data_IF_970157525726
#
_entry.id   IF_970157525726
#
_cell.length_a   1.000
_cell.length_b   1.000
_cell.length_c   1.000
_cell.angle_alpha   90.00
_cell.angle_beta   90.00
_cell.angle_gamma   90.00
#
_symmetry.space_group_name_H-M   'P 1'
#
loop_
_entity.id
_entity.type
_entity.pdbx_description
1 polymer ?
#
# COMPACT_ATOMS: atom_id res chain seq x y z
N UNK A 1 -11.23 4.89 7.84
CA UNK A 1 -9.94 3.77 8.11
C UNK A 1 -9.74 2.57 6.84
N UNK A 2 -10.65 1.73 7.13
CA UNK A 2 -10.29 0.17 6.34
C UNK A 2 -11.29 0.79 4.83
N UNK A 3 -12.02 1.51 4.95
CA UNK A 3 -12.47 1.44 3.47
C UNK A 3 -11.54 2.93 2.69
N UNK A 4 -11.39 3.83 3.66
CA UNK A 4 -10.14 4.85 2.62
C UNK A 4 -9.16 4.16 2.63
N UNK A 5 -8.38 3.32 3.16
CA UNK A 5 -7.25 2.36 2.49
C UNK A 5 -7.83 1.40 0.99
N UNK A 6 -8.65 0.96 1.35
CA UNK A 6 -9.01 0.31 -0.11
C UNK A 6 -9.25 1.19 -1.27
N UNK A 7 -9.87 2.21 -0.44
CA UNK A 7 -10.18 3.51 -1.98
C UNK A 7 -8.70 4.08 -2.81
N UNK A 8 -7.58 4.06 -1.13
CA UNK A 8 -5.92 4.10 -1.92
C UNK A 8 -5.80 3.36 -2.61
N UNK A 9 -5.90 2.09 -2.34
CA UNK A 9 -5.50 0.64 -2.85
C UNK A 9 -5.69 0.76 -4.33
N UNK A 10 -7.27 1.25 -4.70
CA UNK A 10 -7.57 0.96 -6.18
C UNK A 10 -6.98 2.55 -6.67
N UNK A 11 -6.60 3.03 -6.03
CA UNK A 11 -5.86 4.40 -6.69
C UNK A 11 -4.74 4.73 -6.36
N UNK A 12 -4.03 3.29 -6.31
CA UNK A 12 -2.20 2.94 -6.19
C UNK A 12 -2.68 2.10 -7.70
N UNK A 13 -3.75 1.12 -7.68
CA UNK A 13 -3.73 0.70 -9.38
C UNK A 13 -4.15 1.32 -10.40
N UNK A 14 -5.07 2.52 -10.35
CA UNK A 14 -5.27 3.52 -11.46
C UNK A 14 -3.90 4.30 -11.66
N UNK A 15 -3.19 4.69 -11.19
CA UNK A 15 -1.40 4.88 -11.48
C UNK A 15 -0.82 4.27 -11.90
N UNK A 16 -0.75 2.87 -11.57
CA UNK A 16 0.28 2.05 -12.30
C UNK A 16 -0.81 1.52 -13.79
N UNK A 17 -1.37 1.89 -13.96
CA UNK A 17 -2.32 1.65 -15.13
C UNK A 17 -2.04 2.66 -15.83
N UNK A 18 -2.40 3.77 -15.45
CA UNK A 18 -1.90 5.07 -15.93
C UNK A 18 -0.28 5.30 -16.66
N UNK A 19 0.69 5.02 -16.06
CA UNK A 19 1.96 4.67 -16.15
C UNK A 19 2.48 3.57 -16.79
N UNK A 20 1.87 2.17 -17.32
CA UNK A 20 1.83 1.31 -18.75
C UNK A 20 1.48 1.96 -19.65
N UNK A 21 1.08 3.59 -19.92
CA UNK A 21 0.47 3.78 -21.15
C UNK A 21 1.37 4.62 -21.84
N UNK A 22 2.57 5.72 -20.50
CA UNK A 22 2.99 6.49 -20.93
C UNK A 22 4.30 6.95 -20.33
N UNK A 23 5.37 6.78 -20.96
CA UNK A 23 6.46 6.36 -20.31
C UNK A 23 6.89 7.80 -19.93
N UNK A 24 6.13 9.37 -20.13
CA UNK A 24 5.97 10.60 -19.17
C UNK A 24 5.48 10.49 -18.00
N UNK A 25 4.73 9.59 -17.71
CA UNK A 25 3.83 9.48 -16.48
C UNK A 25 4.70 8.75 -15.55
N UNK A 26 6.13 8.64 -15.71
CA UNK A 26 6.95 7.41 -14.62
C UNK A 26 6.99 8.21 -13.42
N UNK A 27 7.70 9.29 -13.64
CA UNK A 27 7.92 10.21 -12.47
C UNK A 27 6.76 11.11 -11.83
N UNK A 28 5.88 11.26 -12.36
CA UNK A 28 4.73 11.71 -11.65
C UNK A 28 3.75 10.86 -10.91
N UNK A 29 4.13 9.92 -11.55
CA UNK A 29 2.85 8.35 -11.26
C UNK A 29 3.66 7.54 -9.66
N UNK A 30 5.39 8.01 -9.79
CA UNK A 30 5.98 7.35 -8.85
C UNK A 30 5.73 8.37 -7.60
N UNK A 31 5.40 9.47 -8.12
CA UNK A 31 5.76 10.81 -6.76
C UNK A 31 4.01 10.59 -6.20
N UNK A 32 2.80 10.33 -7.29
CA UNK A 32 1.96 10.15 -6.37
C UNK A 32 1.25 8.69 -5.66
N UNK A 33 2.20 7.60 -6.28
CA UNK A 33 2.06 6.10 -5.22
C UNK A 33 3.16 6.26 -4.18
N UNK A 34 4.23 7.51 -3.97
CA UNK A 34 4.94 7.91 -2.52
C UNK A 34 3.65 8.50 -1.65
N UNK A 35 2.48 9.09 -2.57
CA UNK A 35 1.80 9.97 -1.76
C UNK A 35 0.41 9.11 -1.07
N UNK A 36 0.36 8.11 -2.06
CA UNK A 36 -0.53 7.22 -1.44
C UNK A 36 -0.20 6.21 -0.44
N UNK A 37 0.83 5.70 -0.30
CA UNK A 37 1.83 5.23 0.61
C UNK A 37 1.81 5.74 2.01
N UNK A 38 2.19 7.20 1.91
CA UNK A 38 1.77 8.30 2.90
C UNK A 38 0.43 8.24 3.57
N UNK A 39 -0.75 8.43 3.20
CA UNK A 39 -2.50 8.37 3.49
C UNK A 39 -2.13 6.81 4.30
N UNK A 40 -1.78 5.11 3.43
CA UNK A 40 -1.94 4.74 3.93
C UNK A 40 -1.40 4.30 5.64
N UNK A 41 0.19 5.26 5.55
CA UNK A 41 0.55 5.27 7.27
C UNK A 41 -0.28 6.32 7.99
N UNK A 42 -1.30 6.61 7.55
CA UNK A 42 -1.98 7.81 8.20
C UNK A 42 -2.77 6.93 8.93
N UNK A 43 -3.95 5.92 7.59
CA UNK A 43 -4.53 5.37 8.11
C UNK A 43 -4.26 4.49 8.85
N UNK A 44 -3.05 3.94 8.92
CA UNK A 44 -2.73 3.15 9.95
C UNK A 44 -2.73 3.42 11.70
N UNK A 45 -1.81 4.41 11.47
CA UNK A 45 -1.70 5.09 12.70
C UNK A 45 -2.70 5.93 13.20
N UNK A 46 -3.75 6.65 12.58
CA UNK A 46 -4.94 7.12 12.85
C UNK A 46 -5.95 5.98 13.11
N UNK A 47 -5.81 4.76 13.10
CA UNK A 47 -6.53 3.82 13.30
C UNK A 47 -7.55 3.60 14.59
N UNK A 48 -8.79 4.18 14.73
CA UNK A 48 -9.34 4.16 16.13
C UNK A 48 -10.23 3.03 16.51
N UNK A 49 -10.20 1.65 15.68
CA UNK A 49 -11.08 0.51 15.84
C UNK A 49 -10.24 -0.33 16.49
N UNK A 50 -10.59 -1.71 16.73
CA UNK A 50 -10.40 -2.67 18.22
C UNK A 50 -9.28 -3.35 16.66
N UNK A 51 -7.79 -3.06 17.37
CA UNK A 51 -6.59 -3.68 16.60
C UNK A 51 -6.53 -4.99 16.42
N UNK A 52 -6.14 -5.58 17.51
CA UNK A 52 -6.93 -6.98 17.74
C UNK A 52 -7.91 -7.66 18.11
N UNK A 53 -8.19 -8.97 17.54
CA UNK A 53 -8.90 -9.95 17.98
C UNK A 53 -8.89 -10.61 19.07
N UNK A 54 -9.80 -11.55 19.43
CA UNK A 54 -9.71 -12.33 20.84
C UNK A 54 -8.53 -13.05 20.51
N UNK A 55 -7.79 -13.36 21.96
CA UNK A 55 -6.39 -14.53 21.76
C UNK A 55 -6.79 -15.70 21.10
N UNK A 56 -5.83 -16.13 20.13
CA UNK A 56 -5.96 -17.23 19.29
C UNK A 56 -5.06 -18.27 20.60
N UNK A 57 -5.91 -19.51 21.04
CA UNK A 57 -4.95 -20.40 22.18
C UNK A 57 -4.27 -21.40 20.89
N UNK A 58 -4.85 -21.36 19.87
CA UNK A 58 -4.20 -22.44 19.14
C UNK A 58 -2.26 -22.08 18.66
N UNK A 59 -2.66 -20.71 18.06
CA UNK A 59 -1.74 -19.77 17.66
C UNK A 59 -0.57 -19.13 18.48
N UNK A 60 -1.26 -19.29 19.51
CA UNK A 60 -0.43 -18.12 21.19
C UNK A 60 -0.50 -16.78 20.68
N UNK A 61 -1.07 -16.55 19.78
CA UNK A 61 -1.53 -14.72 19.01
C UNK A 61 -2.89 -14.05 19.35
N UNK A 62 -2.55 -12.77 19.16
CA UNK A 62 -3.64 -11.87 19.19
C UNK A 62 -3.61 -11.87 17.60
N UNK A 63 -4.20 -12.66 17.33
CA UNK A 63 -4.87 -12.21 15.35
C UNK A 63 -5.35 -10.63 15.18
N UNK A 64 -4.72 -9.71 13.70
CA UNK A 64 -5.76 -8.53 13.96
C UNK A 64 -6.68 -8.98 13.70
N UNK A 65 -7.90 -7.91 14.43
CA UNK A 65 -8.79 -7.87 13.61
C UNK A 65 -9.08 -7.77 12.22
N UNK A 66 -10.11 -7.80 10.96
CA UNK A 66 -10.02 -8.31 9.96
C UNK A 66 -10.12 -6.98 9.30
N UNK A 67 -10.94 -5.71 9.99
CA UNK A 67 -10.55 -4.25 9.34
C UNK A 67 -9.16 -3.80 9.77
N UNK A 68 -8.33 -4.26 10.69
CA UNK A 68 -7.04 -3.80 10.45
C UNK A 68 -6.13 -4.64 10.05
N UNK A 69 -6.56 -5.65 10.04
CA UNK A 69 -5.88 -6.71 9.28
C UNK A 69 -6.05 -5.95 7.46
N UNK A 70 -7.01 -5.78 6.89
CA UNK A 70 -6.77 -4.95 5.15
C UNK A 70 -6.25 -3.82 5.33
N UNK A 71 -6.63 -2.92 6.77
CA UNK A 71 -4.98 -2.09 6.49
C UNK A 71 -3.88 -1.90 6.55
N UNK A 72 -2.95 -2.89 7.11
CA UNK A 72 -1.70 -3.17 7.65
C UNK A 72 -1.71 -4.15 6.15
N UNK A 73 -2.13 -5.24 5.71
CA UNK A 73 -2.16 -5.14 4.24
C UNK A 73 -2.16 -4.02 3.35
N UNK A 74 -2.81 -3.43 2.64
CA UNK A 74 -2.86 -2.35 1.75
C UNK A 74 -1.59 -1.41 2.02
N UNK A 75 -1.31 -1.25 3.14
CA UNK A 75 -0.11 -0.80 3.42
C UNK A 75 0.79 -1.50 3.09
N UNK A 76 1.42 -2.54 3.57
CA UNK A 76 2.38 -3.79 3.49
C UNK A 76 2.53 -3.56 1.75
N UNK A 77 1.50 -4.34 0.92
CA UNK A 77 1.64 -4.31 -0.73
C UNK A 77 1.88 -3.39 -1.12
N UNK A 78 1.55 -1.64 -0.74
CA UNK A 78 2.22 -0.56 -1.89
C UNK A 78 3.44 0.03 -1.14
N UNK A 79 4.07 -0.13 -0.22
CA UNK A 79 4.90 -0.03 0.56
C UNK A 79 5.84 -0.84 -0.22
N UNK A 80 5.58 -1.90 -0.77
CA UNK A 80 6.28 -2.87 -1.22
C UNK A 80 6.45 -2.43 -2.74
N UNK A 81 5.23 -1.72 -3.36
CA UNK A 81 4.95 -1.49 -4.94
C UNK A 81 5.74 -0.12 -4.93
N UNK A 82 5.91 0.63 -3.74
CA UNK A 82 7.04 2.04 -4.28
C UNK A 82 8.20 1.75 -4.20
N UNK A 83 8.60 0.43 -2.89
CA UNK A 83 10.18 0.06 -3.31
C UNK A 83 10.50 -0.27 -4.23
N UNK A 84 9.96 -0.79 -5.42
CA UNK A 84 10.21 -1.44 -6.37
C UNK A 84 10.16 -0.56 -7.87
N UNK A 85 9.24 0.75 -7.08
CA UNK A 85 8.88 1.95 -8.39
C UNK A 85 10.38 3.06 -8.47
N UNK A 86 11.03 3.04 -6.91
CA UNK A 86 12.34 3.36 -6.44
C UNK A 86 13.14 2.72 -7.34
N UNK A 87 12.96 1.46 -7.45
CA UNK A 87 14.32 0.71 -7.49
C UNK A 87 14.38 0.99 -9.26
N UNK A 88 13.03 0.74 -9.84
CA UNK A 88 12.73 1.12 -11.30
C UNK A 88 13.75 2.71 -11.70
N UNK A 89 13.12 3.89 -10.93
CA UNK A 89 13.37 5.36 -11.19
C UNK A 89 14.74 5.20 -11.14
N UNK A 90 15.34 4.58 -10.26
CA UNK A 90 17.52 4.25 -9.78
C UNK A 90 17.84 3.82 -11.08
N UNK A 91 16.64 3.04 -12.02
CA UNK A 91 18.09 2.35 -12.94
C UNK A 91 18.38 0.88 -12.54
N UNK A 92 17.84 0.46 -11.07
CA UNK A 92 18.56 -0.61 -10.35
C UNK A 92 17.85 -1.54 -10.79
N UNK A 93 16.77 -2.10 -11.16
CA UNK A 93 15.74 -2.79 -11.54
C UNK A 93 14.51 -2.51 -12.27
N UNK A 94 14.49 -2.80 -13.25
CA UNK A 94 13.26 -2.66 -14.51
C UNK A 94 11.84 -3.57 -13.61
N UNK A 95 11.82 -4.41 -12.98
CA UNK A 95 11.05 -5.71 -12.65
C UNK A 95 9.11 -4.64 -12.97
N UNK A 96 8.96 -3.74 -12.39
CA UNK A 96 7.65 -3.35 -12.46
C UNK A 96 7.12 -2.95 -13.68
N UNK A 97 8.00 -1.59 -14.67
CA UNK A 97 8.05 -1.44 -16.03
C UNK A 97 9.20 -1.19 -16.66
N UNK A 98 8.72 -2.20 -17.63
CA UNK A 98 10.13 -2.90 -18.69
C UNK A 98 9.71 -2.32 -20.07
#
# INVERSE_FOLDING_TARGET
>A
MTILALVLDVLAYGIYAAQRQAANLYMPGTIAQAVVVVGLIICLVAFKGKRFGWFNFETWVHNFSLRYAIVVLSFILNALLLFLYVLNVTGRNGLIFN
#
